data_IF_473926231212
#
_entry.id   IF_473926231212
#
_cell.length_a   1.000
_cell.length_b   1.000
_cell.length_c   1.000
_cell.angle_alpha   90.00
_cell.angle_beta   90.00
_cell.angle_gamma   90.00
#
_symmetry.space_group_name_H-M   'P 1'
#
loop_
_entity.id
_entity.type
_entity.pdbx_description
1 polymer ?
#
# COMPACT_ATOMS: atom_id res chain seq x y z
N UNK A 1 6.44 -6.51 -8.05
CA UNK A 1 6.16 -4.85 -7.83
C UNK A 1 7.07 -4.01 -7.83
N UNK A 2 7.27 -3.37 -9.23
CA UNK A 2 8.63 -2.08 -8.81
C UNK A 2 7.85 -1.40 -8.00
N UNK A 3 8.96 -0.52 -7.20
CA UNK A 3 8.47 0.84 -6.56
C UNK A 3 7.46 1.84 -6.99
N UNK A 4 7.67 1.94 -8.20
CA UNK A 4 6.79 2.61 -9.23
C UNK A 4 4.99 2.28 -9.36
N UNK A 5 5.61 1.23 -9.61
CA UNK A 5 3.80 0.22 -9.46
C UNK A 5 3.43 0.42 -7.96
N UNK A 6 4.11 0.43 -7.31
CA UNK A 6 3.52 0.49 -5.74
C UNK A 6 2.61 1.70 -5.75
N UNK A 7 3.43 3.08 -5.72
CA UNK A 7 3.45 4.61 -5.97
C UNK A 7 2.20 4.25 -6.68
N UNK A 8 1.81 4.21 -7.76
CA UNK A 8 0.58 4.48 -8.66
C UNK A 8 -0.71 3.99 -8.22
N UNK A 9 -0.43 2.21 -7.38
CA UNK A 9 -1.50 1.53 -6.61
C UNK A 9 -1.63 2.04 -5.68
N UNK A 10 -1.17 2.74 -4.59
CA UNK A 10 -1.52 3.22 -3.39
C UNK A 10 -2.11 5.00 -3.64
N UNK A 11 -2.04 5.79 -4.71
CA UNK A 11 -2.47 6.43 -5.44
C UNK A 11 -3.92 6.59 -5.78
N UNK A 12 -4.08 5.79 -6.63
CA UNK A 12 -5.22 5.28 -7.13
C UNK A 12 -6.06 4.58 -6.31
N UNK A 13 -5.88 3.79 -4.97
CA UNK A 13 -6.50 3.51 -3.79
C UNK A 13 -7.16 4.61 -2.72
N UNK A 14 -5.58 5.62 -2.61
CA UNK A 14 -6.51 7.05 -2.03
C UNK A 14 -7.49 7.93 -2.69
N UNK A 15 -7.41 7.60 -3.97
CA UNK A 15 -7.97 8.86 -5.08
C UNK A 15 -9.66 8.29 -4.70
N UNK A 16 -10.00 6.89 -4.39
CA UNK A 16 -10.87 6.17 -4.39
C UNK A 16 -11.48 5.74 -2.87
N UNK A 17 -10.67 6.47 -2.05
CA UNK A 17 -11.01 6.31 -0.67
C UNK A 17 -12.09 7.64 -0.07
N UNK A 18 -12.99 7.79 0.66
CA UNK A 18 -13.51 8.57 1.40
C UNK A 18 -12.31 9.32 2.19
N UNK A 19 -11.45 10.12 2.62
CA UNK A 19 -10.02 10.22 3.60
C UNK A 19 -11.15 11.34 4.75
N UNK A 20 -12.52 11.74 4.86
CA UNK A 20 -12.96 12.53 5.78
C UNK A 20 -13.56 11.26 6.69
N UNK A 21 -13.44 9.94 6.46
CA UNK A 21 -13.76 8.84 6.65
C UNK A 21 -12.85 8.19 7.43
N UNK A 22 -12.67 8.44 8.52
CA UNK A 22 -11.33 7.81 9.95
C UNK A 22 -11.21 6.47 9.62
N UNK A 23 -12.30 5.39 9.58
CA UNK A 23 -12.68 4.05 9.88
C UNK A 23 -11.82 3.89 8.49
N UNK A 24 -12.11 3.96 7.44
CA UNK A 24 -11.70 3.93 5.89
C UNK A 24 -10.32 3.93 5.56
N UNK A 25 -9.98 5.55 5.87
CA UNK A 25 -8.84 5.85 5.48
C UNK A 25 -7.82 5.03 6.76
N UNK A 26 -7.84 4.11 7.85
CA UNK A 26 -6.84 3.78 8.80
C UNK A 26 -6.65 2.24 8.20
N UNK A 27 -7.85 1.41 7.70
CA UNK A 27 -8.02 0.08 6.88
C UNK A 27 -6.84 0.28 5.61
N UNK A 28 -7.34 1.25 4.66
CA UNK A 28 -6.48 1.73 3.71
C UNK A 28 -5.07 2.01 3.80
N UNK A 29 -4.48 2.63 4.94
CA UNK A 29 -2.90 2.61 5.57
C UNK A 29 -2.16 1.43 6.25
N UNK A 30 -3.30 0.22 6.47
CA UNK A 30 -2.86 -1.00 6.93
C UNK A 30 -2.48 -1.53 6.15
N UNK A 31 -3.10 -2.09 4.75
CA UNK A 31 -3.11 -2.43 3.29
C UNK A 31 -2.36 -1.91 2.85
N UNK A 32 -1.61 -0.85 2.58
CA UNK A 32 -0.48 -0.51 2.28
C UNK A 32 0.18 -0.49 2.68
N UNK A 33 0.26 -0.23 3.87
CA UNK A 33 1.91 -0.82 4.99
C UNK A 33 2.12 -2.58 4.47
N UNK A 34 0.56 -3.56 4.64
CA UNK A 34 0.89 -4.86 4.67
C UNK A 34 1.96 -5.34 3.46
N UNK A 35 1.23 -4.59 2.28
CA UNK A 35 1.75 -4.58 1.36
C UNK A 35 3.32 -4.52 0.83
N UNK A 36 3.61 -2.95 1.10
CA UNK A 36 4.87 -2.40 1.46
C UNK A 36 5.76 -3.78 1.69
N UNK A 37 5.73 -4.13 3.65
CA UNK A 37 6.24 -4.89 3.98
C UNK A 37 6.88 -6.54 2.96
N UNK A 38 5.34 -6.95 2.88
CA UNK A 38 5.70 -8.15 1.61
C UNK A 38 6.16 -8.02 0.70
N UNK A 39 6.63 -7.28 -0.02
CA UNK A 39 7.62 -6.64 -1.34
C UNK A 39 9.05 -6.65 -0.64
N UNK A 40 9.24 -5.75 0.62
CA UNK A 40 10.36 -6.01 0.87
C UNK A 40 10.97 -7.31 1.36
N UNK A 41 10.29 -8.15 1.97
CA UNK A 41 10.26 -9.51 2.14
C UNK A 41 10.53 -10.75 1.38
N UNK A 42 9.94 -10.14 0.12
CA UNK A 42 10.12 -10.93 -0.99
C UNK A 42 11.80 -10.46 -1.83
N UNK A 43 12.13 -9.42 -1.51
CA UNK A 43 13.29 -8.98 -2.44
C UNK A 43 14.48 -9.30 -1.01
N UNK A 44 14.76 -9.96 0.08
CA UNK A 44 15.33 -10.31 1.29
C UNK A 44 15.17 -12.17 0.91
N UNK A 45 14.23 -12.78 0.67
CA UNK A 45 14.10 -14.28 0.41
C UNK A 45 14.50 -14.79 -1.17
N UNK A 46 14.89 -14.23 -1.48
CA UNK A 46 15.65 -13.93 -3.15
C UNK A 46 17.27 -14.13 -3.41
N UNK A 47 17.79 -14.47 -2.21
CA UNK A 47 19.89 -14.62 -2.30
C UNK A 47 19.63 -15.42 -1.12
#
# INVERSE_FOLDING_TARGET
MTAAQFAEWVQEKFDSCNIHNEIETSKLLAEVMKRYFSLDKHEKDDD
#
